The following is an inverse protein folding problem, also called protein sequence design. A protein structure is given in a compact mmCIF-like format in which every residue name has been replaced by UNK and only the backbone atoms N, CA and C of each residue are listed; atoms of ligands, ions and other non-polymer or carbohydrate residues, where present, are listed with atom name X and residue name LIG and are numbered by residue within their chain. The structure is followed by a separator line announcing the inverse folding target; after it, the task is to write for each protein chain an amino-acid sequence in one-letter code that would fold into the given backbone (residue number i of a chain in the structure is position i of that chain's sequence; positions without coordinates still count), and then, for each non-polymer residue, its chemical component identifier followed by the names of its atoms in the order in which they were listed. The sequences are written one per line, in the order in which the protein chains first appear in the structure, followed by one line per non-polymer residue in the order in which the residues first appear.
data_IF_864759467364
#
_entry.id   IF_864759467364
#
_cell.length_a   1.000
_cell.length_b   1.000
_cell.length_c   1.000
_cell.angle_alpha   90.00
_cell.angle_beta   90.00
_cell.angle_gamma   90.00
#
_symmetry.space_group_name_H-M   'P 1'
#
loop_
_entity.id
_entity.type
_entity.pdbx_description
1 polymer ?
#
# COMPACT_ATOMS: atom_id res chain seq x y z
N UNK A 1 -14.15 29.80 -4.80
CA UNK A 1 -13.98 29.31 -3.63
C UNK A 1 -12.02 29.22 -3.71
N UNK A 2 -11.62 29.62 -2.48
CA UNK A 2 -9.80 30.06 -2.75
C UNK A 2 -9.25 28.55 -2.33
N UNK A 3 -8.26 28.23 -3.39
CA UNK A 3 -7.74 26.66 -3.15
C UNK A 3 -6.31 27.57 -3.17
N UNK A 4 -6.42 28.56 -2.27
CA UNK A 4 -4.91 29.06 -2.76
C UNK A 4 -4.74 29.69 -0.93
N UNK A 5 -4.52 28.43 0.18
CA UNK A 5 -3.33 28.97 1.03
C UNK A 5 -2.42 28.13 1.54
N UNK A 6 -2.03 26.75 0.69
CA UNK A 6 -1.10 25.89 1.65
C UNK A 6 0.16 26.68 1.64
N UNK A 7 0.59 27.74 0.74
CA UNK A 7 1.50 28.77 0.89
C UNK A 7 1.52 29.08 2.41
N UNK A 8 0.64 29.58 2.81
CA UNK A 8 0.77 30.25 4.20
C UNK A 8 0.72 29.53 5.20
N UNK A 9 0.91 28.07 5.58
CA UNK A 9 0.56 27.43 6.13
C UNK A 9 2.29 27.63 6.69
N UNK A 10 2.96 27.83 8.14
CA UNK A 10 3.95 27.94 8.90
C UNK A 10 4.84 27.13 8.50
N UNK A 11 6.37 26.76 8.13
CA UNK A 11 7.00 25.33 7.08
C UNK A 11 6.95 24.76 8.37
N UNK A 12 6.91 25.37 9.61
CA UNK A 12 6.82 24.56 11.08
C UNK A 12 5.25 23.44 11.12
N UNK A 13 4.34 24.01 10.59
CA UNK A 13 3.03 23.05 10.53
C UNK A 13 3.07 21.93 9.57
N UNK A 14 3.41 22.58 8.39
CA UNK A 14 4.20 21.72 7.08
C UNK A 14 4.72 20.13 7.22
N UNK A 15 6.09 20.70 8.39
CA UNK A 15 7.24 20.19 8.88
C UNK A 15 6.00 18.52 9.75
N UNK A 16 5.19 18.82 10.49
CA UNK A 16 4.88 18.59 11.64
C UNK A 16 3.78 17.31 10.75
N UNK A 17 2.55 18.07 9.64
CA UNK A 17 2.10 17.20 9.07
C UNK A 17 2.71 16.07 8.42
N UNK A 18 4.16 16.34 7.74
CA UNK A 18 4.95 15.23 7.24
C UNK A 18 5.64 14.15 8.14
N UNK A 19 6.54 14.73 8.88
CA UNK A 19 7.02 13.94 10.08
C UNK A 19 5.57 12.90 10.76
N UNK A 20 4.22 13.40 10.94
CA UNK A 20 3.28 12.53 11.34
C UNK A 20 2.61 11.66 10.22
N UNK A 21 2.91 11.85 9.34
CA UNK A 21 2.33 11.03 7.95
C UNK A 21 3.42 10.07 7.78
N UNK A 22 4.94 10.15 7.53
CA UNK A 22 5.92 9.54 7.89
C UNK A 22 5.78 8.40 8.79
N UNK A 23 5.93 8.79 10.13
CA UNK A 23 6.01 8.02 11.56
C UNK A 23 4.37 7.08 11.36
N UNK A 24 3.00 7.47 10.97
CA UNK A 24 1.84 6.68 10.60
C UNK A 24 2.15 5.40 9.68
N UNK A 25 2.96 5.77 8.67
CA UNK A 25 3.60 5.33 7.87
C UNK A 25 4.68 3.74 7.54
N UNK A 26 5.51 4.49 8.43
CA UNK A 26 6.23 3.40 9.02
C UNK A 26 5.82 2.65 10.05
N UNK A 27 5.15 2.87 10.51
CA UNK A 27 4.03 1.98 11.56
C UNK A 27 3.30 0.80 11.47
N UNK A 28 2.64 1.74 10.06
CA UNK A 28 1.73 0.64 9.93
C UNK A 28 1.97 -0.13 8.66
N UNK A 29 3.29 -0.05 7.57
CA UNK A 29 4.19 -1.09 7.17
C UNK A 29 4.75 -2.02 8.06
N UNK A 30 5.31 -1.60 9.06
CA UNK A 30 5.82 -2.93 9.89
C UNK A 30 4.65 -3.77 10.46
N UNK A 31 3.70 -3.19 11.33
CA UNK A 31 2.39 -3.98 11.51
C UNK A 31 1.47 -4.38 10.23
N UNK A 32 2.00 -4.02 9.18
CA UNK A 32 1.30 -4.59 7.63
C UNK A 32 2.29 -5.87 7.36
N UNK A 33 3.50 -5.64 7.34
CA UNK A 33 4.98 -7.00 7.04
C UNK A 33 4.99 -8.17 8.38
N UNK A 34 4.50 -7.47 9.56
CA UNK A 34 4.35 -8.60 10.50
C UNK A 34 2.69 -9.96 10.58
N UNK A 35 1.76 -8.86 9.88
CA UNK A 35 0.14 -8.79 9.63
C UNK A 35 0.44 -10.67 8.86
N UNK A 36 0.98 -10.28 7.30
CA UNK A 36 1.27 -10.48 6.41
C UNK A 36 1.96 -12.13 6.70
N UNK A 37 3.22 -11.80 7.60
CA UNK A 37 3.99 -13.23 7.57
C UNK A 37 2.96 -13.96 8.62
N UNK A 38 2.51 -13.40 9.50
CA UNK A 38 1.84 -14.03 10.35
C UNK A 38 0.31 -14.73 9.50
N UNK A 39 -0.07 -14.10 9.12
CA UNK A 39 -1.30 -14.98 8.27
C UNK A 39 -1.02 -15.88 7.04
N UNK A 40 0.30 -15.65 6.17
CA UNK A 40 1.07 -16.71 5.34
C UNK A 40 1.66 -17.81 6.19
N UNK A 41 1.93 -17.80 7.07
CA UNK A 41 1.82 -18.46 8.22
C UNK A 41 0.93 -19.23 8.77
N UNK A 42 -0.03 -18.94 9.03
CA UNK A 42 -1.26 -19.27 10.02
C UNK A 42 -2.44 -19.69 8.47
N UNK A 43 -2.11 -19.88 7.23
CA UNK A 43 -2.82 -20.20 6.14
C UNK A 43 -2.14 -21.36 5.21
N UNK A 44 -0.90 -21.77 5.77
CA UNK A 44 0.29 -22.73 5.31
C UNK A 44 -0.01 -23.47 6.73
N UNK A 45 -0.15 -23.66 8.27
CA UNK A 45 -0.42 -24.44 9.03
C UNK A 45 -1.81 -25.05 9.10
N UNK A 46 -2.82 -24.13 8.65
CA UNK A 46 -4.16 -24.51 8.63
C UNK A 46 -5.14 -24.20 10.60
N UNK A 47 -4.71 -23.37 11.28
CA UNK A 47 -5.14 -23.13 12.64
C UNK A 47 -5.78 -21.96 12.39
N UNK A 48 -6.95 -21.47 12.05
CA UNK A 48 -7.83 -21.08 12.65
C UNK A 48 -9.02 -20.91 11.83
N UNK A 49 -10.43 -20.19 12.27
CA UNK A 49 -11.55 -20.39 11.94
C UNK A 49 -11.88 -20.14 10.35
N UNK A 50 -10.78 -19.94 9.69
CA UNK A 50 -10.77 -20.44 7.64
C UNK A 50 -10.23 -21.72 7.23
N UNK A 51 -11.65 -23.16 7.74
CA UNK A 51 -11.62 -24.43 7.23
C UNK A 51 -12.16 -24.26 5.99
N UNK A 52 -12.84 -23.17 5.74
CA UNK A 52 -13.47 -23.48 3.92
C UNK A 52 -12.56 -23.34 2.86
N UNK A 53 -11.50 -22.64 2.67
CA UNK A 53 -10.43 -22.26 2.33
C UNK A 53 -8.87 -22.75 2.37
N UNK A 54 -9.19 -24.10 2.84
CA UNK A 54 -7.81 -24.49 2.53
C UNK A 54 -7.35 -24.56 0.93
N UNK A 55 -6.57 -24.18 0.11
CA UNK A 55 -6.90 -24.08 -1.40
C UNK A 55 -5.43 -23.58 -1.49
N UNK A 56 -4.27 -24.17 -2.24
CA UNK A 56 -2.89 -23.50 -2.66
C UNK A 56 -2.88 -22.73 -3.86
N UNK A 57 -3.83 -21.86 -3.53
CA UNK A 57 -4.42 -20.65 -4.16
C UNK A 57 -5.08 -19.48 -3.06
N UNK A 58 -4.60 -19.34 -1.67
CA UNK A 58 -5.11 -18.68 -1.29
C UNK A 58 -4.14 -17.58 -0.59
N UNK A 59 -3.06 -17.34 -1.58
CA UNK A 59 -2.59 -16.32 -0.84
C UNK A 59 -2.83 -15.00 -2.13
N UNK A 60 -2.99 -14.74 -3.60
CA UNK A 60 -3.68 -14.46 -4.46
C UNK A 60 -5.06 -13.69 -3.69
N UNK A 61 -6.18 -14.91 -3.06
CA UNK A 61 -7.49 -14.11 -2.73
C UNK A 61 -7.35 -13.26 -1.61
N UNK A 62 -5.99 -13.68 -0.68
CA UNK A 62 -5.88 -12.31 0.27
C UNK A 62 -5.69 -11.08 0.05
N UNK A 63 -4.48 -11.31 -0.98
CA UNK A 63 -4.32 -9.73 -1.36
C UNK A 63 -5.40 -9.38 -2.05
N UNK A 64 -5.91 -9.91 -3.36
CA UNK A 64 -7.14 -9.30 -3.69
C UNK A 64 -7.83 -8.86 -2.56
N UNK A 65 -8.27 -9.27 -1.30
CA UNK A 65 -9.56 -8.86 -0.68
C UNK A 65 -8.84 -7.54 -0.11
N UNK A 66 -7.63 -7.69 0.69
CA UNK A 66 -6.62 -6.52 0.87
C UNK A 66 -6.56 -5.61 0.30
N UNK A 67 -6.37 -5.45 -1.37
CA UNK A 67 -6.71 -4.46 -2.35
C UNK A 67 -7.91 -4.16 -2.10
N UNK A 68 -8.99 -4.94 -2.63
CA UNK A 68 -10.16 -4.22 -2.32
C UNK A 68 -10.35 -3.60 -1.37
N UNK A 69 -10.46 -3.43 -0.44
CA UNK A 69 -10.53 -3.32 1.24
C UNK A 69 -9.79 -2.09 1.48
N UNK A 70 -8.54 -2.02 0.77
CA UNK A 70 -7.41 -0.54 0.62
C UNK A 70 -7.64 0.21 -0.41
N UNK A 71 -8.64 0.14 -1.41
CA UNK A 71 -9.25 1.40 -2.40
C UNK A 71 -9.91 1.95 -2.06
N UNK A 72 -11.50 1.54 -1.53
CA UNK A 72 -12.26 2.40 -0.64
C UNK A 72 -11.59 2.93 0.94
N UNK A 73 -11.05 2.53 1.49
CA UNK A 73 -10.41 2.99 2.68
C UNK A 73 -9.12 4.17 2.41
N UNK A 74 -8.71 4.15 1.09
CA UNK A 74 -7.88 5.09 0.64
C UNK A 74 -8.28 5.87 0.29
N UNK A 75 -9.77 6.16 -0.97
CA UNK A 75 -10.17 6.85 -1.04
C UNK A 75 -11.31 7.56 -0.33
N UNK A 76 -11.58 7.32 0.91
CA UNK A 76 -12.26 7.54 2.37
C UNK A 76 -11.60 8.16 2.71
N UNK A 77 -9.93 7.89 3.21
CA UNK A 77 -9.08 8.77 3.86
C UNK A 77 -8.74 10.35 2.94
N UNK A 78 -8.87 9.87 1.80
CA UNK A 78 -8.71 11.56 0.56
C UNK A 78 -9.71 12.21 1.25
N UNK A 79 -11.05 11.92 1.07
CA UNK A 79 -12.30 12.09 1.15
C UNK A 79 -12.44 12.78 2.33
N UNK A 80 -11.95 12.36 3.33
CA UNK A 80 -12.01 12.78 4.87
C UNK A 80 -10.77 13.78 5.79
N UNK A 81 -9.54 13.75 4.94
CA UNK A 81 -8.55 14.57 4.40
C UNK A 81 -8.94 16.30 4.79
N UNK A 82 -10.36 16.37 3.52
CA UNK A 82 -11.06 17.37 3.88
C UNK A 82 -11.71 18.12 5.04
N UNK A 83 -12.09 17.33 5.82
CA UNK A 83 -13.12 17.24 7.03
C UNK A 83 -12.68 17.04 8.55
N UNK A 84 -11.91 15.97 8.21
CA UNK A 84 -11.06 16.12 9.45
C UNK A 84 -9.47 15.21 9.45
N UNK A 85 -8.36 15.91 9.93
CA UNK A 85 -7.29 15.31 9.67
C UNK A 85 -6.89 14.24 10.52
N UNK A 86 -7.46 14.05 11.88
CA UNK A 86 -7.02 12.82 12.79
C UNK A 86 -7.99 11.51 12.23
N UNK A 87 -8.87 11.55 11.68
CA UNK A 87 -9.68 10.53 11.21
C UNK A 87 -8.69 9.98 9.89
N UNK A 88 -8.40 10.77 8.95
CA UNK A 88 -7.76 10.42 7.71
C UNK A 88 -6.70 9.82 8.37
N UNK A 89 -5.93 9.77 9.47
CA UNK A 89 -5.10 9.15 9.63
C UNK A 89 -4.59 7.43 9.71
N UNK A 90 -6.32 7.34 10.75
CA UNK A 90 -6.86 6.04 11.09
C UNK A 90 -6.68 5.56 9.89
N UNK A 91 -7.55 6.05 8.88
CA UNK A 91 -8.02 5.39 7.50
C UNK A 91 -6.88 5.17 6.62
N UNK A 92 -5.63 6.14 6.55
CA UNK A 92 -4.47 5.70 6.12
C UNK A 92 -3.94 4.93 6.67
N UNK A 93 -3.61 4.46 7.81
CA UNK A 93 -2.90 3.47 8.43
C UNK A 93 -3.23 1.90 8.13
N UNK A 94 -4.73 2.15 8.09
CA UNK A 94 -5.22 0.72 7.99
C UNK A 94 -5.23 0.20 6.42
N UNK A 95 -5.81 1.51 5.53
CA UNK A 95 -5.17 1.70 3.69
C UNK A 95 -3.74 0.98 3.81
N UNK A 96 -2.56 1.75 4.62
CA UNK A 96 -0.62 1.14 4.17
C UNK A 96 -0.93 0.08 4.39
N UNK A 97 -1.34 -0.85 6.00
CA UNK A 97 -1.47 -1.77 6.29
C UNK A 97 -2.15 -3.10 5.57
N UNK A 98 -3.73 -2.43 4.38
CA UNK A 98 -3.71 -3.58 3.53
C UNK A 98 -2.88 -3.33 2.34
N UNK A 99 -2.62 -3.09 2.20
CA UNK A 99 -1.30 -3.03 0.86
C UNK A 99 -0.45 -3.55 1.03
N UNK A 100 0.58 -3.36 2.55
CA UNK A 100 1.32 -4.17 2.25
C UNK A 100 1.19 -5.80 1.97
N UNK A 101 0.38 -6.66 2.24
CA UNK A 101 -0.41 -7.58 2.02
C UNK A 101 0.48 -8.26 0.51
N UNK A 102 0.81 -7.54 -0.54
CA UNK A 102 1.40 -7.28 -1.83
C UNK A 102 2.60 -8.23 -1.64
N UNK A 103 3.43 -8.18 0.01
CA UNK A 103 4.75 -8.02 0.07
C UNK A 103 4.85 -9.61 0.48
N UNK A 104 3.87 -10.48 1.25
CA UNK A 104 3.88 -11.82 1.10
C UNK A 104 3.88 -12.78 0.07
N UNK A 105 2.65 -12.55 -0.90
CA UNK A 105 2.40 -12.78 -1.82
C UNK A 105 3.84 -12.99 -3.50
N UNK A 106 4.15 -11.90 -3.19
CA UNK A 106 5.48 -11.78 -3.65
C UNK A 106 7.18 -12.71 -3.26
N UNK A 107 6.81 -12.46 -2.01
CA UNK A 107 7.86 -13.64 -1.73
C UNK A 107 7.37 -15.31 -1.40
N UNK A 108 5.92 -15.41 -1.44
CA UNK A 108 5.50 -16.67 -1.54
C UNK A 108 5.90 -17.32 -3.31
N UNK A 109 5.02 -16.54 -4.11
CA UNK A 109 4.36 -17.23 -5.88
C UNK A 109 6.30 -17.26 -6.23
N UNK A 110 7.57 -16.43 -5.40
CA UNK A 110 8.65 -16.57 -5.65
C UNK A 110 8.94 -18.16 -5.27
N UNK A 111 8.98 -18.44 -4.05
CA UNK A 111 9.18 -19.37 -3.76
C UNK A 111 8.78 -20.97 -4.41
N UNK A 112 7.37 -20.56 -5.11
CA UNK A 112 7.13 -21.73 -5.33
C UNK A 112 7.14 -22.08 -6.71
N UNK A 113 7.67 -20.86 -7.38
CA UNK A 113 7.63 -21.04 -9.06
C UNK A 113 9.24 -21.04 -9.69
N UNK A 114 10.00 -20.05 -8.88
CA UNK A 114 11.84 -20.48 -8.97
C UNK A 114 12.53 -21.21 -8.41
N UNK A 115 13.25 -22.13 -9.32
CA UNK A 115 14.35 -22.90 -8.43
C UNK A 115 15.16 -22.46 -7.55
N UNK A 116 15.76 -22.79 -6.20
CA UNK A 116 16.50 -21.98 -5.40
C UNK A 116 17.63 -20.97 -6.04
N UNK A 117 18.56 -21.85 -6.55
CA UNK A 117 20.03 -21.32 -7.29
C UNK A 117 19.41 -20.21 -8.44
N UNK A 118 18.12 -20.36 -8.93
CA UNK A 118 18.09 -18.65 -9.69
C UNK A 118 17.45 -17.74 -8.83
N UNK A 119 16.91 -18.05 -7.70
CA UNK A 119 15.77 -16.94 -6.72
C UNK A 119 16.62 -15.63 -7.22
N UNK A 120 18.25 -15.36 -6.85
CA UNK A 120 18.40 -14.21 -6.69
C UNK A 120 18.56 -13.59 -7.66
N UNK A 121 19.17 -13.60 -9.03
CA UNK A 121 18.49 -12.62 -10.24
C UNK A 121 17.40 -12.42 -10.63
N UNK A 122 16.10 -13.44 -10.02
CA UNK A 122 14.65 -13.43 -10.15
C UNK A 122 14.22 -12.09 -9.56
N UNK A 123 14.72 -12.38 -8.15
CA UNK A 123 14.75 -10.80 -7.20
C UNK A 123 14.59 -9.77 -7.60
N UNK A 124 16.28 -9.71 -8.23
CA UNK A 124 16.49 -8.99 -8.77
C UNK A 124 16.14 -7.59 -9.35
N UNK A 125 15.71 -8.79 -10.76
CA UNK A 125 14.57 -8.27 -11.88
C UNK A 125 13.36 -8.02 -11.54
N UNK A 126 12.68 -8.51 -10.73
CA UNK A 126 10.99 -8.19 -10.22
C UNK A 126 11.03 -6.76 -9.54
N UNK A 127 12.47 -5.90 -8.49
CA UNK A 127 12.59 -5.18 -8.08
C UNK A 127 13.24 -4.10 -9.18
N UNK A 128 14.04 -4.44 -9.87
CA UNK A 128 14.01 -3.41 -11.27
C UNK A 128 13.06 -2.52 -11.55
N UNK A 129 12.05 -3.94 -12.47
CA UNK A 129 11.36 -3.51 -13.12
C UNK A 129 10.01 -2.74 -12.16
N UNK A 130 9.56 -2.96 -10.85
CA UNK A 130 8.96 -2.28 -10.43
C UNK A 130 9.60 -1.28 -9.84
N UNK A 131 10.86 -0.51 -9.63
CA UNK A 131 10.81 0.50 -9.19
C UNK A 131 11.11 1.18 -10.40
N UNK A 132 11.46 0.73 -11.49
CA UNK A 132 11.14 1.80 -12.66
C UNK A 132 10.25 1.84 -13.33
N UNK A 133 9.39 1.23 -13.22
CA UNK A 133 7.55 1.63 -13.62
C UNK A 133 7.38 2.18 -12.60
N UNK A 134 7.09 1.91 -10.72
CA UNK A 134 7.08 2.70 -9.77
C UNK A 134 7.22 4.18 -9.62
N UNK A 135 8.45 4.47 -9.99
CA UNK A 135 9.17 5.87 -10.02
C UNK A 135 9.21 6.55 -10.87
N UNK A 136 9.02 6.10 -11.99
CA UNK A 136 8.66 6.83 -13.26
C UNK A 136 7.20 7.18 -13.81
N UNK A 137 6.58 5.96 -12.98
CA UNK A 137 4.76 5.94 -13.98
C UNK A 137 4.03 6.84 -13.21
N UNK A 138 4.48 6.59 -11.72
CA UNK A 138 3.38 6.93 -10.59
C UNK A 138 3.60 8.65 -10.81
N UNK A 139 4.62 9.12 -10.88
CA UNK A 139 4.78 10.50 -11.23
C UNK A 139 4.39 11.19 -12.39
N UNK A 140 4.60 10.50 -13.69
CA UNK A 140 4.53 10.75 -14.81
C UNK A 140 2.95 10.68 -15.12
N UNK A 141 1.93 9.69 -14.25
CA UNK A 141 0.35 9.52 -14.17
C UNK A 141 -0.18 10.41 -13.92
N UNK A 142 0.09 11.13 -12.52
CA UNK A 142 -0.50 12.02 -11.57
C UNK A 142 0.33 13.55 -12.34
N UNK A 143 0.98 14.08 -12.85
CA UNK A 143 1.65 14.90 -13.91
C UNK A 143 0.62 15.01 -15.04
N UNK A 144 -0.05 14.04 -15.53
CA UNK A 144 -0.66 14.12 -16.75
C UNK A 144 -2.18 14.19 -16.47
N UNK A 145 -2.24 13.71 -15.44
CA UNK A 145 -4.15 14.01 -14.87
C UNK A 145 -4.08 15.29 -14.19
N UNK A 146 -3.18 15.61 -13.77
CA UNK A 146 -3.04 17.35 -13.48
C UNK A 146 -3.06 18.49 -14.56
N UNK A 147 -2.65 17.84 -15.89
CA UNK A 147 -2.32 18.65 -16.88
C UNK A 147 -4.06 18.29 -17.30
N UNK A 148 -4.55 17.53 -17.75
CA UNK A 148 -5.86 17.41 -18.37
C UNK A 148 -7.06 17.99 -17.43
N UNK A 149 -6.99 17.96 -15.88
CA UNK A 149 -7.61 18.54 -14.91
C UNK A 149 -7.78 20.39 -15.24
N UNK A 150 -6.47 20.87 -15.51
CA UNK A 150 -6.31 22.32 -16.20
C UNK A 150 -6.79 22.40 -17.16
N UNK A 151 -6.88 21.58 -18.21
CA UNK A 151 -7.54 21.96 -19.47
C UNK A 151 -9.06 21.79 -20.00
N UNK A 152 -9.61 21.18 -18.41
CA UNK A 152 -10.87 21.19 -18.71
C UNK A 152 -11.79 22.48 -17.74
N UNK A 153 -10.77 22.93 -17.21
CA UNK A 153 -11.18 24.35 -15.82
C UNK A 153 -10.91 25.26 -16.80
#
# INVERSE_FOLDING_TARGET
MKLNSTSLLDENDKANIAIYFGIVTIAGEIVGVTMDSTLSTLLRSGKLCFKCCQTKRSDPIICALGMFIAAPFLFGGLKLMKVSVEASYIFLFVAITRLCFNSAIKVDLQMTTIVPWRRNPAKAWQILISHLFGDAFGPYLVGLLAELKTLSD
#
